data_IF_049396097313
#
_entry.id   IF_049396097313
#
_cell.length_a   1.000
_cell.length_b   1.000
_cell.length_c   1.000
_cell.angle_alpha   90.00
_cell.angle_beta   90.00
_cell.angle_gamma   90.00
#
_symmetry.space_group_name_H-M   'P 1'
#
loop_
_entity.id
_entity.type
_entity.pdbx_description
1 polymer ?
#
# COMPACT_ATOMS: atom_id res chain seq x y z
N UNK A 1 -79.61 24.33 -26.31
CA UNK A 1 -79.53 24.75 -25.06
C UNK A 1 -79.04 23.28 -24.63
N UNK A 2 -77.58 23.54 -23.68
CA UNK A 2 -77.63 22.47 -22.44
C UNK A 2 -77.16 22.94 -21.87
N UNK A 3 -77.50 22.69 -20.23
CA UNK A 3 -76.50 23.33 -19.11
C UNK A 3 -77.07 22.62 -17.78
N UNK A 4 -75.80 22.08 -16.97
CA UNK A 4 -76.07 21.72 -15.50
C UNK A 4 -76.82 20.62 -15.26
N UNK A 5 -75.28 19.82 -14.89
CA UNK A 5 -75.96 18.46 -14.41
C UNK A 5 -74.76 17.06 -13.24
N UNK A 6 -73.88 17.70 -13.56
CA UNK A 6 -72.62 17.41 -13.11
C UNK A 6 -71.48 18.15 -12.47
N UNK A 7 -71.92 18.55 -11.21
CA UNK A 7 -70.97 19.11 -10.45
C UNK A 7 -71.14 18.50 -8.30
N UNK A 8 -72.36 17.78 -8.41
CA UNK A 8 -72.25 17.44 -6.87
C UNK A 8 -71.57 16.67 -6.14
N UNK A 9 -71.00 15.07 -6.74
CA UNK A 9 -70.52 14.25 -7.01
C UNK A 9 -68.91 14.32 -6.60
N UNK A 10 -68.45 15.02 -7.33
CA UNK A 10 -66.79 15.40 -7.26
C UNK A 10 -66.33 16.34 -5.92
N UNK A 11 -67.02 17.26 -4.98
CA UNK A 11 -67.41 17.99 -4.26
C UNK A 11 -67.12 17.17 -2.89
N UNK A 12 -67.95 16.44 -3.14
CA UNK A 12 -68.65 15.32 -1.68
C UNK A 12 -67.49 14.45 -1.97
N UNK A 13 -66.65 14.13 -2.47
CA UNK A 13 -65.31 12.73 -2.57
C UNK A 13 -64.35 13.75 -1.83
N UNK A 14 -64.45 15.07 -2.59
CA UNK A 14 -63.04 15.71 -2.64
C UNK A 14 -62.97 16.50 -0.92
N UNK A 15 -64.42 16.68 -0.27
CA UNK A 15 -64.62 16.73 1.25
C UNK A 15 -64.43 15.86 2.29
N UNK A 16 -64.97 14.70 1.66
CA UNK A 16 -64.40 13.14 2.72
C UNK A 16 -62.91 12.75 2.60
N UNK A 17 -62.41 13.49 1.42
CA UNK A 17 -60.70 13.22 1.49
C UNK A 17 -60.36 14.04 2.59
N UNK A 18 -60.64 15.60 2.35
CA UNK A 18 -60.43 16.54 3.61
C UNK A 18 -60.57 16.29 4.79
N UNK A 19 -61.72 15.61 5.04
CA UNK A 19 -62.26 15.81 6.65
C UNK A 19 -61.52 14.39 7.25
N UNK A 20 -61.10 12.89 6.47
CA UNK A 20 -59.94 12.10 6.38
C UNK A 20 -59.04 12.43 6.86
N UNK A 21 -58.40 13.38 5.86
CA UNK A 21 -56.94 14.44 6.71
C UNK A 21 -56.75 15.03 7.65
N UNK A 22 -57.73 16.08 7.61
CA UNK A 22 -58.39 16.56 8.83
C UNK A 22 -58.11 15.86 10.57
N UNK A 23 -58.56 14.54 10.05
CA UNK A 23 -59.10 13.57 11.92
C UNK A 23 -57.58 13.00 11.62
N UNK A 24 -56.73 12.57 10.84
CA UNK A 24 -55.74 12.00 10.89
C UNK A 24 -54.67 13.34 11.20
N UNK A 25 -54.76 14.24 10.96
CA UNK A 25 -53.78 14.85 11.34
C UNK A 25 -54.31 15.72 12.82
N UNK A 26 -55.68 15.74 13.16
CA UNK A 26 -55.86 15.67 15.08
C UNK A 26 -55.76 14.31 15.58
N UNK A 27 -55.68 13.60 15.28
CA UNK A 27 -55.34 12.36 15.68
C UNK A 27 -53.33 12.29 16.04
N UNK A 28 -52.61 12.90 15.10
CA UNK A 28 -51.49 12.95 15.32
C UNK A 28 -50.88 14.00 15.85
N UNK A 29 -51.79 15.38 16.26
CA UNK A 29 -51.33 16.39 17.00
C UNK A 29 -51.81 16.02 18.12
N UNK A 30 -52.55 15.01 18.60
CA UNK A 30 -53.06 14.52 20.12
C UNK A 30 -51.91 13.09 20.29
N UNK A 31 -51.33 12.70 19.59
CA UNK A 31 -50.37 11.87 19.89
C UNK A 31 -48.90 12.56 20.34
N UNK A 32 -48.99 13.36 19.38
CA UNK A 32 -47.70 14.76 19.88
C UNK A 32 -47.71 15.41 21.20
N UNK A 33 -49.57 15.64 21.62
CA UNK A 33 -49.29 16.29 22.70
C UNK A 33 -49.38 14.94 24.29
N UNK A 34 -49.79 13.70 23.58
CA UNK A 34 -49.40 12.66 24.93
C UNK A 34 -47.84 12.13 24.88
N UNK A 35 -47.19 12.63 23.94
CA UNK A 35 -45.90 12.45 23.45
C UNK A 35 -44.62 13.16 24.45
N UNK A 36 -45.20 14.78 24.45
CA UNK A 36 -44.76 15.81 24.98
C UNK A 36 -45.19 15.68 26.58
N UNK A 37 -46.14 15.13 26.73
CA UNK A 37 -46.87 15.25 28.26
C UNK A 37 -46.30 14.16 29.26
N UNK A 38 -46.17 13.10 28.54
CA UNK A 38 -45.45 12.00 28.97
C UNK A 38 -43.64 12.09 29.27
N UNK A 39 -43.47 12.77 28.11
CA UNK A 39 -42.20 13.69 28.38
C UNK A 39 -41.44 14.54 29.30
N UNK A 40 -42.68 15.05 29.49
CA UNK A 40 -42.50 15.89 30.72
C UNK A 40 -42.76 15.59 31.71
N UNK A 41 -43.49 14.44 32.11
CA UNK A 41 -43.79 13.35 33.42
C UNK A 41 -42.76 12.35 33.50
N UNK A 42 -41.62 11.67 32.67
CA UNK A 42 -40.45 11.32 32.61
C UNK A 42 -39.55 12.30 32.71
N UNK A 43 -39.28 13.43 32.27
CA UNK A 43 -38.34 14.28 32.81
C UNK A 43 -38.71 14.70 34.44
N UNK A 44 -39.38 14.86 34.78
CA UNK A 44 -39.95 15.58 36.03
C UNK A 44 -39.31 14.22 36.90
N UNK A 45 -39.63 12.88 36.96
CA UNK A 45 -39.27 11.92 37.68
C UNK A 45 -38.01 11.70 37.44
N UNK A 46 -37.11 11.95 36.51
CA UNK A 46 -35.78 11.51 36.37
C UNK A 46 -35.39 12.92 37.17
N UNK A 47 -35.78 14.47 37.40
CA UNK A 47 -34.99 15.30 38.08
C UNK A 47 -35.32 14.63 39.80
N UNK A 48 -36.28 13.77 39.82
CA UNK A 48 -36.29 13.31 41.57
C UNK A 48 -35.35 12.43 41.29
N UNK A 49 -35.11 11.68 40.98
CA UNK A 49 -34.47 10.39 40.99
C UNK A 49 -32.94 10.56 40.17
N UNK A 50 -31.70 10.87 41.30
CA UNK A 50 -30.82 10.36 40.64
C UNK A 50 -29.41 11.24 40.36
N UNK A 51 -28.59 12.12 40.69
CA UNK A 51 -27.33 12.26 40.64
C UNK A 51 -26.45 11.27 40.18
N UNK A 52 -25.70 11.44 38.55
CA UNK A 52 -24.96 10.59 38.62
C UNK A 52 -24.68 9.11 38.00
N UNK A 53 -24.16 9.09 36.99
CA UNK A 53 -24.02 7.36 36.39
C UNK A 53 -24.83 6.73 35.60
N UNK A 54 -25.34 7.66 34.66
CA UNK A 54 -26.28 6.76 33.59
C UNK A 54 -25.93 7.63 32.30
N UNK A 55 -25.15 7.97 31.33
CA UNK A 55 -24.91 8.26 30.26
C UNK A 55 -24.98 6.88 28.99
N UNK A 56 -24.28 6.01 29.99
CA UNK A 56 -23.98 4.83 28.74
C UNK A 56 -25.09 3.74 28.62
N UNK A 57 -26.32 4.08 29.86
CA UNK A 57 -27.31 3.12 30.15
C UNK A 57 -28.39 3.56 28.65
N UNK A 58 -28.46 4.77 28.56
CA UNK A 58 -29.50 5.09 27.35
C UNK A 58 -29.39 4.88 26.18
N UNK A 59 -28.51 4.49 25.81
CA UNK A 59 -28.29 3.94 24.48
C UNK A 59 -28.69 2.82 24.11
N UNK A 60 -29.02 1.64 25.44
CA UNK A 60 -29.36 0.46 25.27
C UNK A 60 -30.48 0.13 25.71
N UNK A 61 -31.33 1.26 26.14
CA UNK A 61 -32.81 1.01 26.02
C UNK A 61 -33.71 1.96 24.97
N UNK A 62 -33.12 2.72 24.13
CA UNK A 62 -33.37 3.17 23.16
C UNK A 62 -33.54 2.13 22.01
N UNK A 63 -32.43 1.38 21.32
CA UNK A 63 -31.92 0.66 20.92
C UNK A 63 -33.31 -0.61 20.84
N UNK A 64 -33.58 -1.21 22.20
CA UNK A 64 -34.64 -2.34 22.51
C UNK A 64 -36.20 -1.89 22.28
N UNK A 65 -36.21 -0.73 22.12
CA UNK A 65 -37.98 -0.24 22.05
C UNK A 65 -37.75 0.57 20.64
N UNK A 66 -36.34 0.48 19.87
CA UNK A 66 -36.55 0.48 18.38
C UNK A 66 -36.60 -0.40 17.34
N UNK A 67 -36.24 -1.18 18.33
CA UNK A 67 -36.24 -2.78 17.26
C UNK A 67 -37.95 -3.16 17.48
N UNK A 68 -38.40 -3.12 18.23
CA UNK A 68 -39.76 -3.18 18.89
C UNK A 68 -41.02 -2.24 18.04
N UNK A 69 -40.34 -1.21 17.48
CA UNK A 69 -41.56 -0.09 16.92
C UNK A 69 -41.22 0.08 15.69
N UNK A 70 -39.48 -0.75 15.23
CA UNK A 70 -39.56 -0.53 13.55
C UNK A 70 -40.76 -0.65 12.65
N UNK A 71 -41.54 -1.59 12.82
CA UNK A 71 -42.24 -2.20 11.87
C UNK A 71 -44.14 -1.23 12.41
N UNK A 72 -43.92 0.12 13.27
CA UNK A 72 -44.76 1.09 12.91
C UNK A 72 -44.46 2.73 12.96
N UNK A 73 -43.18 2.46 12.24
CA UNK A 73 -42.44 3.81 11.94
C UNK A 73 -42.01 3.55 10.37
N UNK A 74 -43.28 4.89 9.56
CA UNK A 74 -42.27 5.44 8.23
C UNK A 74 -41.40 4.82 8.12
N UNK A 75 -40.71 4.06 6.42
CA UNK A 75 -39.60 4.16 5.59
C UNK A 75 -38.23 5.46 6.46
N UNK A 76 -39.05 6.52 5.95
CA UNK A 76 -38.08 7.66 6.04
C UNK A 76 -37.72 7.69 7.81
N UNK A 77 -38.60 7.30 8.98
CA UNK A 77 -38.55 7.54 10.76
C UNK A 77 -37.04 6.24 10.88
N UNK A 78 -37.57 5.70 10.00
CA UNK A 78 -36.49 3.88 10.26
C UNK A 78 -35.20 5.06 9.34
N UNK A 79 -35.30 5.16 8.54
CA UNK A 79 -33.48 5.97 8.05
C UNK A 79 -32.99 6.74 8.50
N UNK A 80 -33.79 8.10 9.03
CA UNK A 80 -33.21 8.77 10.08
C UNK A 80 -32.82 8.27 11.14
N UNK A 81 -33.13 7.40 11.85
CA UNK A 81 -32.85 6.87 12.93
C UNK A 81 -31.54 6.14 12.51
N UNK A 82 -31.79 5.14 11.78
CA UNK A 82 -30.38 4.35 11.61
C UNK A 82 -28.98 5.02 11.06
N UNK A 83 -29.52 6.24 10.30
CA UNK A 83 -28.24 6.63 10.19
C UNK A 83 -27.52 7.95 11.40
N UNK A 84 -28.98 8.17 12.43
CA UNK A 84 -28.39 8.45 13.85
C UNK A 84 -27.77 7.25 14.42
N UNK A 85 -28.13 6.48 14.67
CA UNK A 85 -27.66 5.40 15.38
C UNK A 85 -26.10 4.92 15.00
N UNK A 86 -26.26 5.02 13.66
CA UNK A 86 -24.77 4.73 12.96
C UNK A 86 -23.79 6.11 13.11
N UNK A 87 -24.01 7.71 13.00
CA UNK A 87 -23.19 8.26 13.56
C UNK A 87 -22.55 8.36 14.84
N UNK A 88 -23.67 8.38 15.97
CA UNK A 88 -23.49 7.83 17.28
C UNK A 88 -22.34 6.61 17.52
N UNK A 89 -22.23 5.44 16.79
CA UNK A 89 -21.21 4.46 16.70
C UNK A 89 -19.85 5.10 15.78
N UNK A 90 -19.84 6.06 14.92
CA UNK A 90 -18.65 6.36 14.59
C UNK A 90 -17.85 7.10 15.39
N UNK A 91 -18.70 8.28 16.35
CA UNK A 91 -18.57 9.37 16.96
C UNK A 91 -17.67 8.74 18.14
N UNK A 92 -18.00 7.47 19.01
CA UNK A 92 -17.03 6.57 19.81
C UNK A 92 -15.81 6.49 19.34
N UNK A 93 -15.49 6.03 18.24
CA UNK A 93 -14.18 5.28 17.18
C UNK A 93 -13.84 6.49 16.89
N UNK A 94 -14.16 8.14 16.83
CA UNK A 94 -13.42 9.54 16.99
C UNK A 94 -12.35 9.41 18.46
N UNK A 95 -11.10 9.26 17.71
CA UNK A 95 -10.20 9.99 19.10
C UNK A 95 -9.61 11.12 18.74
N UNK A 96 -8.68 11.47 19.50
CA UNK A 96 -7.57 12.96 19.69
C UNK A 96 -6.25 12.18 20.17
N UNK A 97 -5.62 12.43 19.43
CA UNK A 97 -4.11 11.88 19.58
C UNK A 97 -3.31 12.82 18.64
N UNK A 98 -2.43 14.00 19.21
CA UNK A 98 -1.20 14.36 18.70
C UNK A 98 -1.85 15.89 18.49
N UNK A 99 -3.02 16.28 18.96
CA UNK A 99 -3.78 17.51 17.87
C UNK A 99 -4.62 16.94 16.75
N UNK A 100 -4.66 16.24 16.44
CA UNK A 100 -4.92 15.56 15.36
C UNK A 100 -6.67 14.65 15.83
N UNK A 101 -7.49 14.88 14.89
CA UNK A 101 -9.23 14.16 15.13
C UNK A 101 -8.94 12.87 14.21
N UNK A 102 -8.58 11.59 15.08
CA UNK A 102 -8.62 10.41 13.93
C UNK A 102 -10.07 9.63 14.29
N UNK A 103 -10.00 8.95 13.27
CA UNK A 103 -11.05 8.08 12.94
C UNK A 103 -10.47 6.65 12.82
N UNK A 104 -10.15 6.20 14.24
CA UNK A 104 -9.85 4.49 14.11
C UNK A 104 -11.36 3.49 14.43
N UNK A 105 -11.00 2.73 13.26
CA UNK A 105 -11.96 1.36 12.82
C UNK A 105 -11.21 0.33 13.10
N UNK A 106 -11.48 -0.44 13.84
CA UNK A 106 -10.74 -1.68 13.97
C UNK A 106 -12.02 -3.06 13.98
N UNK A 107 -11.59 -4.14 13.20
CA UNK A 107 -12.37 -4.97 12.96
C UNK A 107 -13.35 -5.11 12.07
N UNK A 108 -14.09 -5.96 11.38
CA UNK A 108 -14.88 -6.22 10.10
C UNK A 108 -16.14 -5.29 10.53
N UNK A 109 -16.66 -4.63 11.24
CA UNK A 109 -17.85 -4.08 11.82
C UNK A 109 -18.28 -2.93 10.13
N UNK A 110 -17.69 -2.91 9.31
CA UNK A 110 -17.94 -1.85 8.37
C UNK A 110 -17.61 -2.05 6.78
N UNK A 111 -17.73 -3.16 6.41
CA UNK A 111 -17.97 -3.21 4.94
C UNK A 111 -18.07 -1.98 4.06
N UNK A 112 -18.85 -1.08 4.16
CA UNK A 112 -19.04 0.01 3.43
C UNK A 112 -19.04 1.15 4.06
N UNK A 113 -18.66 3.16 4.13
CA UNK A 113 -18.81 3.62 4.76
C UNK A 113 -20.01 4.66 4.42
N UNK A 114 -21.09 4.59 6.08
CA UNK A 114 -22.16 5.16 5.45
C UNK A 114 -21.99 7.03 5.28
N UNK A 115 -22.61 7.68 4.10
CA UNK A 115 -22.96 8.86 4.09
C UNK A 115 -22.74 9.94 5.46
N UNK A 116 -23.36 8.73 6.35
CA UNK A 116 -23.46 9.78 7.96
C UNK A 116 -21.98 10.67 8.23
N UNK A 117 -20.84 10.03 7.64
CA UNK A 117 -19.37 9.85 8.15
C UNK A 117 -19.01 11.99 7.51
N UNK A 118 -20.21 11.89 6.83
CA UNK A 118 -19.80 13.51 6.19
C UNK A 118 -20.26 14.52 7.32
N UNK A 119 -21.17 14.28 8.32
CA UNK A 119 -20.92 14.72 9.48
C UNK A 119 -19.80 15.08 10.59
N UNK A 120 -18.16 14.32 10.02
CA UNK A 120 -17.18 14.64 11.00
C UNK A 120 -16.33 15.26 9.83
N UNK A 121 -16.67 16.06 9.05
CA UNK A 121 -15.52 16.70 8.31
C UNK A 121 -14.29 16.93 8.88
N UNK A 122 -14.49 17.38 10.15
CA UNK A 122 -13.19 17.78 11.24
C UNK A 122 -12.01 16.95 11.11
N UNK A 123 -12.44 15.33 10.68
CA UNK A 123 -11.65 14.21 10.46
C UNK A 123 -10.24 14.77 9.79
N UNK A 124 -9.08 14.18 10.59
CA UNK A 124 -7.65 14.80 10.03
C UNK A 124 -7.15 13.25 9.74
N UNK A 125 -7.11 12.16 10.38
CA UNK A 125 -6.54 11.05 9.80
C UNK A 125 -7.82 9.86 10.11
N UNK A 126 -7.64 9.09 8.76
CA UNK A 126 -8.24 7.39 8.95
C UNK A 126 -7.47 6.71 9.04
N UNK A 127 -7.99 5.74 9.72
CA UNK A 127 -7.29 4.42 10.33
C UNK A 127 -7.89 3.57 10.31
N UNK A 128 -8.19 2.80 8.92
CA UNK A 128 -9.64 1.67 9.07
C UNK A 128 -8.49 0.61 8.29
N UNK A 129 -7.77 0.29 9.00
CA UNK A 129 -6.58 -1.02 8.96
C UNK A 129 -7.42 -2.65 9.29
N UNK A 130 -7.56 -3.43 8.31
CA UNK A 130 -8.23 -4.71 8.11
C UNK A 130 -9.69 -4.82 8.77
N UNK A 131 -10.33 -3.95 7.72
CA UNK A 131 -11.94 -3.69 7.95
C UNK A 131 -12.78 -4.51 6.83
N UNK A 132 -12.32 -4.85 5.89
CA UNK A 132 -12.96 -5.73 5.00
C UNK A 132 -13.67 -4.86 3.98
N UNK A 133 -12.92 -3.15 3.74
CA UNK A 133 -13.80 -2.61 2.94
C UNK A 133 -14.16 -2.91 1.44
N UNK A 134 -14.76 -2.35 0.91
CA UNK A 134 -15.02 -2.74 -0.80
C UNK A 134 -14.22 -2.03 -1.72
N UNK A 135 -15.02 -0.62 -0.62
CA UNK A 135 -14.32 0.83 -1.78
C UNK A 135 -14.14 2.11 -0.75
N UNK A 136 -13.28 2.79 -1.54
CA UNK A 136 -13.25 4.27 -0.77
C UNK A 136 -14.58 5.11 -1.47
N UNK A 137 -15.50 5.55 -0.05
CA UNK A 137 -16.60 6.14 -1.12
C UNK A 137 -16.39 7.40 -1.58
N UNK A 138 -17.22 7.79 -2.98
CA UNK A 138 -17.01 9.22 -3.69
C UNK A 138 -16.94 10.38 -2.84
N UNK A 139 -17.42 10.32 -1.50
CA UNK A 139 -17.88 11.61 -0.83
C UNK A 139 -16.58 11.86 -0.34
N UNK A 140 -15.27 10.91 -0.27
CA UNK A 140 -14.00 11.09 0.34
C UNK A 140 -13.56 12.40 -0.01
N UNK A 141 -13.80 12.97 -1.10
CA UNK A 141 -13.01 14.28 -1.34
C UNK A 141 -14.03 16.01 -0.70
N UNK A 142 -14.64 14.68 0.63
CA UNK A 142 -15.52 15.97 1.35
C UNK A 142 -14.51 16.60 2.82
N UNK A 143 -13.61 15.53 3.06
CA UNK A 143 -13.07 15.79 4.09
C UNK A 143 -11.09 16.06 3.64
N UNK A 144 -11.43 17.93 3.54
CA UNK A 144 -10.67 18.43 3.31
C UNK A 144 -9.95 19.01 4.07
N UNK A 145 -10.07 18.08 5.08
CA UNK A 145 -9.18 18.33 6.33
C UNK A 145 -8.23 17.20 6.75
N UNK A 146 -7.81 16.44 5.81
CA UNK A 146 -7.74 14.59 5.55
C UNK A 146 -6.30 15.08 5.52
N UNK A 147 -5.24 14.29 6.17
CA UNK A 147 -3.73 14.41 6.30
C UNK A 147 -3.67 13.38 6.20
N UNK A 148 -4.29 11.96 6.73
CA UNK A 148 -3.35 11.24 6.72
C UNK A 148 -5.11 9.84 6.41
N UNK A 149 -4.81 8.99 5.30
CA UNK A 149 -5.78 8.34 4.83
C UNK A 149 -4.96 6.19 5.09
N UNK A 150 -5.18 5.78 5.81
CA UNK A 150 -4.58 4.47 5.72
C UNK A 150 -6.28 3.68 5.60
N UNK A 151 -5.82 3.12 4.65
CA UNK A 151 -6.87 1.94 4.02
C UNK A 151 -6.28 0.77 3.97
N UNK A 152 -5.28 0.15 4.24
CA UNK A 152 -4.19 -1.24 4.03
C UNK A 152 -5.06 -2.31 4.82
N UNK A 153 -4.82 -3.33 4.05
CA UNK A 153 -5.56 -4.72 4.24
C UNK A 153 -6.96 -4.56 4.24
N UNK A 154 -7.32 -4.06 3.30
CA UNK A 154 -8.52 -4.29 3.10
C UNK A 154 -9.04 -4.88 1.62
N UNK A 155 -10.04 -4.73 0.60
CA UNK A 155 -10.33 -5.25 -0.17
C UNK A 155 -11.09 -4.26 -1.34
N UNK A 156 -10.00 -3.19 -1.81
CA UNK A 156 -10.52 -2.07 -2.53
C UNK A 156 -9.76 -2.47 -3.83
N UNK A 157 -10.76 -2.52 -4.50
CA UNK A 157 -10.26 -2.41 -5.88
C UNK A 157 -10.10 -1.34 -6.88
N UNK A 158 -10.68 0.32 -6.02
CA UNK A 158 -10.77 1.73 -6.96
C UNK A 158 -10.41 2.36 -5.80
N UNK A 159 -9.70 3.57 -6.46
CA UNK A 159 -9.51 4.67 -6.25
C UNK A 159 -10.81 5.78 -6.72
N UNK A 160 -11.34 6.20 -6.11
CA UNK A 160 -12.37 7.38 -6.82
C UNK A 160 -11.52 8.89 -6.71
N UNK A 161 -12.20 9.05 -8.26
CA UNK A 161 -11.82 10.39 -8.86
C UNK A 161 -11.44 11.31 -7.88
N UNK A 162 -12.13 11.50 -6.34
CA UNK A 162 -12.67 12.52 -5.44
C UNK A 162 -11.49 12.21 -4.98
N UNK A 163 -10.92 11.25 -4.58
CA UNK A 163 -9.55 11.54 -4.04
C UNK A 163 -8.68 12.88 -3.90
N UNK A 164 -8.59 13.38 -5.49
CA UNK A 164 -7.80 14.62 -6.03
C UNK A 164 -8.45 15.67 -5.27
N UNK A 165 -9.69 15.73 -4.66
CA UNK A 165 -9.93 17.03 -3.95
C UNK A 165 -9.22 17.17 -2.79
N UNK A 166 -8.69 16.22 -2.01
CA UNK A 166 -7.75 16.34 -0.40
C UNK A 166 -6.56 17.25 -0.88
N UNK A 167 -6.29 18.22 -1.66
CA UNK A 167 -5.22 18.95 -1.48
C UNK A 167 -4.35 19.10 -0.10
N UNK A 168 -4.63 18.72 0.91
CA UNK A 168 -3.72 18.57 2.11
C UNK A 168 -3.43 16.95 2.68
N UNK A 169 -4.03 15.92 1.75
CA UNK A 169 -3.44 15.09 1.95
C UNK A 169 -1.80 14.78 1.58
N UNK A 170 -1.11 14.10 3.21
CA UNK A 170 0.05 13.81 2.67
C UNK A 170 0.67 12.45 2.61
N UNK A 171 -0.63 11.48 3.74
CA UNK A 171 -0.16 10.14 3.36
C UNK A 171 -1.12 9.49 2.76
N UNK A 172 -1.07 8.45 1.96
CA UNK A 172 -2.40 7.61 1.36
C UNK A 172 -1.57 6.17 1.38
N UNK A 173 -2.02 5.58 2.12
CA UNK A 173 -1.58 3.99 2.52
C UNK A 173 -2.71 3.04 2.10
N UNK A 174 -2.51 2.41 0.57
CA UNK A 174 -4.00 1.46 0.31
C UNK A 174 -2.77 0.16 0.32
N UNK A 175 -1.61 0.29 0.67
CA UNK A 175 -0.85 -1.07 0.72
C UNK A 175 -1.86 -2.65 0.82
N UNK A 176 -2.06 -3.73 0.11
CA UNK A 176 -2.39 -5.08 0.82
C UNK A 176 -4.49 -4.88 0.29
N UNK A 177 -4.41 -4.10 -0.86
CA UNK A 177 -5.88 -4.18 -1.37
C UNK A 177 -6.20 -4.46 -3.03
N UNK A 178 -6.80 -4.79 -3.59
CA UNK A 178 -7.06 -5.18 -4.74
C UNK A 178 -7.07 -3.86 -6.04
N UNK A 179 -6.51 -3.41 -5.47
CA UNK A 179 -6.49 -1.82 -6.77
C UNK A 179 -5.62 -2.51 -7.86
N UNK A 180 -6.24 -1.89 -9.06
CA UNK A 180 -6.02 -2.07 -10.44
C UNK A 180 -5.52 -0.97 -11.21
N UNK A 181 -6.34 0.21 -10.85
CA UNK A 181 -6.06 1.04 -11.27
C UNK A 181 -5.60 2.41 -10.51
N UNK A 182 -4.37 3.74 -11.05
CA UNK A 182 -4.51 4.85 -9.72
C UNK A 182 -5.18 5.98 -10.54
N UNK A 183 -6.11 7.05 -10.20
CA UNK A 183 -6.45 7.56 -10.99
C UNK A 183 -5.91 9.21 -11.33
N UNK A 184 -5.32 9.73 -12.35
CA UNK A 184 -4.82 11.04 -12.43
C UNK A 184 -4.90 12.08 -11.48
N UNK A 185 -6.55 11.85 -11.31
CA UNK A 185 -6.85 12.61 -10.35
C UNK A 185 -6.05 12.98 -8.86
N UNK A 186 -5.10 11.79 -8.52
CA UNK A 186 -4.20 11.63 -7.46
C UNK A 186 -3.42 12.50 -7.66
N UNK A 187 -2.96 12.95 -8.65
CA UNK A 187 -1.71 14.22 -9.03
C UNK A 187 -2.44 15.50 -8.54
N UNK A 188 -3.85 15.92 -8.09
CA UNK A 188 -4.09 16.68 -7.27
C UNK A 188 -3.86 16.95 -6.20
N UNK A 189 -3.37 16.01 -5.62
CA UNK A 189 -3.18 15.82 -3.87
C UNK A 189 -2.13 16.50 -3.67
N UNK A 190 -1.78 18.16 -3.75
CA UNK A 190 0.08 18.54 -3.68
C UNK A 190 1.11 18.86 -2.37
N UNK A 191 0.08 18.06 -1.43
CA UNK A 191 0.68 18.44 -0.10
C UNK A 191 1.15 16.65 0.01
N UNK A 192 1.16 15.73 -0.77
CA UNK A 192 1.09 14.28 -0.82
C UNK A 192 2.96 14.12 -0.45
N UNK A 193 3.44 13.39 0.65
CA UNK A 193 4.56 12.88 0.88
C UNK A 193 5.12 11.79 0.67
N UNK A 194 4.30 10.64 1.34
CA UNK A 194 3.88 9.78 0.91
C UNK A 194 2.99 8.49 0.21
N UNK A 195 2.85 7.92 -0.59
CA UNK A 195 2.01 6.72 -1.12
C UNK A 195 2.58 5.59 -1.23
N UNK A 196 1.61 4.53 -0.55
CA UNK A 196 1.88 3.01 -0.70
C UNK A 196 0.64 2.53 -1.02
N UNK A 197 1.45 1.60 -2.01
CA UNK A 197 0.21 1.28 -2.65
C UNK A 197 1.01 -0.37 -3.35
N UNK A 198 1.43 -1.16 -1.93
CA UNK A 198 1.97 -2.26 -1.82
C UNK A 198 1.42 -3.78 -2.36
N UNK A 199 1.75 -4.56 -2.92
CA UNK A 199 1.04 -5.85 -2.78
C UNK A 199 -0.56 -5.46 -3.08
N UNK A 200 -0.95 -4.55 -4.47
CA UNK A 200 -2.49 -4.58 -5.15
C UNK A 200 -2.34 -5.44 -6.25
N UNK A 201 -1.25 -6.58 -6.51
CA UNK A 201 -1.13 -7.54 -7.84
C UNK A 201 -1.37 -6.74 -8.86
N UNK A 202 -1.98 -6.36 -9.25
CA UNK A 202 -2.69 -5.91 -10.49
C UNK A 202 -2.40 -4.63 -11.32
N UNK A 203 -1.76 -3.72 -10.11
CA UNK A 203 -1.42 -2.43 -10.93
C UNK A 203 0.10 -2.71 -11.50
N UNK A 204 0.06 -2.18 -13.02
CA UNK A 204 0.78 -2.17 -14.32
C UNK A 204 1.30 -1.03 -14.72
N UNK A 205 0.89 0.32 -14.62
CA UNK A 205 0.83 1.12 -14.72
C UNK A 205 0.18 2.60 -13.58
N UNK A 206 1.15 3.56 -13.94
CA UNK A 206 0.77 4.50 -13.46
C UNK A 206 0.51 6.08 -14.53
N UNK A 207 -0.32 7.16 -13.99
CA UNK A 207 -1.38 7.61 -14.52
C UNK A 207 0.45 8.72 -14.88
N UNK A 208 0.79 9.34 -15.78
CA UNK A 208 1.90 10.58 -16.37
C UNK A 208 1.67 11.57 -15.44
N UNK A 209 -0.03 11.86 -14.83
CA UNK A 209 0.30 13.15 -14.02
C UNK A 209 0.53 13.31 -12.91
N UNK A 210 0.78 11.97 -12.71
CA UNK A 210 1.60 11.70 -10.99
C UNK A 210 2.71 12.08 -10.91
N UNK A 211 3.57 12.28 -11.72
CA UNK A 211 5.03 13.41 -12.04
C UNK A 211 4.92 14.74 -11.53
N UNK A 212 3.53 15.11 -11.15
CA UNK A 212 3.64 16.63 -10.90
C UNK A 212 3.67 17.08 -9.34
N UNK A 213 3.42 15.52 -8.96
CA UNK A 213 3.66 15.23 -7.02
C UNK A 213 5.23 16.21 -6.80
N UNK A 214 5.13 17.44 -6.28
CA UNK A 214 6.54 17.60 -6.30
C UNK A 214 7.21 17.80 -4.80
N UNK A 215 5.99 17.06 -3.77
CA UNK A 215 6.32 16.84 -2.51
C UNK A 215 6.55 15.24 -2.26
N UNK A 216 6.28 14.65 -3.14
CA UNK A 216 6.23 13.02 -2.71
C UNK A 216 7.51 12.64 -2.42
N UNK A 217 8.48 12.56 -1.28
CA UNK A 217 9.42 11.33 -0.98
C UNK A 217 9.07 9.93 -1.17
N UNK A 218 8.15 9.59 -0.57
CA UNK A 218 7.96 7.74 -0.28
C UNK A 218 7.78 7.38 -1.37
N UNK A 219 7.44 6.38 -1.71
CA UNK A 219 6.62 5.52 -2.76
C UNK A 219 6.91 4.21 -2.66
N UNK A 220 6.08 3.37 -2.55
CA UNK A 220 6.11 1.84 -2.55
C UNK A 220 4.93 1.34 -3.64
N UNK A 221 5.41 0.86 -4.16
CA UNK A 221 5.11 0.04 -5.34
C UNK A 221 5.63 -1.66 -5.69
N UNK A 222 6.04 -2.01 -4.58
CA UNK A 222 6.41 -3.39 -4.47
C UNK A 222 4.98 -4.35 -4.74
N UNK A 223 5.55 -5.60 -4.95
CA UNK A 223 4.77 -6.78 -5.10
C UNK A 223 3.31 -6.21 -6.14
N UNK A 224 3.56 -6.11 -7.23
CA UNK A 224 3.04 -5.34 -8.91
C UNK A 224 3.25 -6.00 -9.45
N UNK A 225 2.72 -5.77 -11.02
CA UNK A 225 2.74 -6.47 -11.70
C UNK A 225 3.73 -4.87 -12.88
N UNK A 226 4.63 -4.30 -12.53
CA UNK A 226 5.27 -2.88 -13.37
C UNK A 226 6.09 -4.24 -14.12
N UNK A 227 5.97 -3.58 -15.15
CA UNK A 227 6.68 -4.61 -16.28
C UNK A 227 7.90 -3.39 -17.04
N UNK A 228 8.01 -1.92 -16.66
CA UNK A 228 9.18 -1.36 -16.52
C UNK A 228 8.90 0.27 -15.55
N UNK A 229 9.51 0.73 -15.07
CA UNK A 229 9.51 1.90 -14.63
C UNK A 229 8.78 2.91 -15.17
N UNK A 230 7.67 3.38 -13.97
CA UNK A 230 6.55 4.50 -14.73
C UNK A 230 7.49 5.64 -15.33
N UNK A 231 6.87 6.04 -16.29
CA UNK A 231 7.70 7.27 -16.69
C UNK A 231 7.04 8.75 -15.73
N UNK A 232 5.77 8.66 -15.16
CA UNK A 232 5.64 9.55 -14.02
C UNK A 232 6.71 9.80 -12.82
N UNK A 233 6.88 7.98 -12.69
CA UNK A 233 7.96 7.86 -11.34
C UNK A 233 9.03 8.91 -11.83
N UNK A 234 9.84 8.70 -12.96
CA UNK A 234 11.07 9.23 -13.60
C UNK A 234 11.09 10.73 -13.02
N UNK A 235 10.37 11.54 -13.38
CA UNK A 235 9.61 12.86 -13.46
C UNK A 235 9.72 13.29 -11.78
N UNK A 236 9.31 12.70 -10.82
CA UNK A 236 9.30 12.89 -9.07
C UNK A 236 10.41 13.54 -8.71
N UNK A 237 10.67 15.08 -8.50
CA UNK A 237 11.58 15.82 -8.54
C UNK A 237 12.10 15.54 -6.46
N UNK A 238 11.07 14.88 -5.74
CA UNK A 238 11.46 15.55 -4.55
C UNK A 238 11.34 13.66 -4.03
N UNK A 239 11.85 12.80 -5.13
CA UNK A 239 11.66 10.97 -4.77
C UNK A 239 12.88 10.81 -4.06
N UNK A 240 12.78 10.25 -2.86
CA UNK A 240 14.01 10.02 -2.16
C UNK A 240 13.94 8.07 -1.49
N UNK A 241 12.65 8.09 -1.41
CA UNK A 241 12.71 6.50 -1.33
C UNK A 241 11.49 5.50 -2.62
N UNK A 242 12.36 4.54 -3.05
CA UNK A 242 11.22 4.05 -4.13
C UNK A 242 11.31 2.23 -3.98
N UNK A 243 10.32 1.50 -4.07
CA UNK A 243 10.20 0.18 -3.79
C UNK A 243 9.33 -0.17 -4.89
N UNK A 244 10.18 -1.12 -5.45
CA UNK A 244 9.77 -1.42 -7.01
C UNK A 244 9.71 -3.12 -6.51
N UNK A 245 10.45 -3.86 -5.57
CA UNK A 245 10.26 -5.12 -5.41
C UNK A 245 9.49 -6.33 -5.95
N UNK A 246 9.70 -7.25 -6.55
CA UNK A 246 8.64 -8.27 -6.21
C UNK A 246 7.86 -7.71 -7.64
N UNK A 247 8.21 -7.05 -8.66
CA UNK A 247 7.45 -6.80 -9.57
C UNK A 247 8.30 -7.61 -11.16
N UNK A 248 7.91 -7.44 -12.16
CA UNK A 248 8.62 -8.02 -13.09
C UNK A 248 9.50 -7.33 -14.42
N UNK A 249 9.95 -6.57 -14.09
CA UNK A 249 10.88 -5.65 -14.49
C UNK A 249 11.85 -5.98 -15.00
N UNK A 250 11.99 -5.84 -16.82
CA UNK A 250 12.97 -6.34 -17.20
C UNK A 250 14.45 -5.34 -17.44
N UNK A 251 14.26 -4.13 -16.88
CA UNK A 251 15.21 -3.58 -17.48
C UNK A 251 15.16 -2.02 -16.53
N UNK A 252 16.11 -1.36 -16.42
CA UNK A 252 16.07 -0.09 -16.49
C UNK A 252 16.28 0.86 -16.80
N UNK A 253 15.62 2.10 -17.19
CA UNK A 253 15.57 3.16 -18.26
C UNK A 253 16.87 4.25 -17.99
N UNK A 254 17.21 4.59 -19.18
CA UNK A 254 18.57 5.10 -19.41
C UNK A 254 18.22 6.95 -18.34
N UNK A 255 16.69 6.89 -18.77
CA UNK A 255 16.41 8.03 -18.24
C UNK A 255 16.04 8.14 -16.46
N UNK A 256 16.53 7.02 -15.79
CA UNK A 256 16.93 7.14 -14.37
C UNK A 256 17.86 7.83 -13.86
N UNK A 257 18.50 8.44 -14.30
CA UNK A 257 19.57 9.93 -14.19
C UNK A 257 18.61 10.73 -13.58
N UNK A 258 17.23 10.79 -13.78
CA UNK A 258 16.39 12.15 -13.85
C UNK A 258 16.12 12.03 -12.09
N UNK A 259 16.47 10.74 -11.49
CA UNK A 259 15.67 11.15 -9.81
C UNK A 259 17.21 10.73 -9.04
N UNK A 260 17.56 12.44 -9.28
CA UNK A 260 18.50 13.32 -8.59
C UNK A 260 18.54 12.88 -7.07
N UNK A 261 17.18 13.37 -6.62
CA UNK A 261 17.20 13.30 -5.32
C UNK A 261 16.77 11.74 -4.36
N UNK A 262 16.80 10.54 -5.08
CA UNK A 262 16.77 8.92 -4.65
C UNK A 262 18.07 8.84 -4.22
N UNK A 263 17.39 8.31 -2.55
CA UNK A 263 18.24 7.78 -1.60
C UNK A 263 18.17 6.33 -1.67
N UNK A 264 17.37 5.30 -1.67
CA UNK A 264 16.99 4.63 -1.58
C UNK A 264 16.34 3.72 -2.60
N UNK A 265 16.49 2.69 -3.42
CA UNK A 265 16.28 1.97 -4.75
C UNK A 265 16.42 0.66 -4.23
N UNK A 266 14.93 -0.09 -3.99
CA UNK A 266 14.66 -1.17 -4.01
C UNK A 266 13.84 -2.26 -5.12
N UNK A 267 14.77 -3.31 -5.57
CA UNK A 267 14.17 -3.96 -7.32
C UNK A 267 14.68 -4.88 -6.83
N UNK A 268 14.40 -6.04 -5.58
CA UNK A 268 14.53 -7.31 -5.65
C UNK A 268 13.66 -8.13 -6.06
N UNK A 269 13.49 -9.29 -6.66
CA UNK A 269 12.25 -9.97 -7.22
C UNK A 269 11.96 -9.48 -8.09
N UNK A 270 12.90 -9.33 -9.30
CA UNK A 270 12.09 -8.63 -10.98
C UNK A 270 13.15 -9.34 -11.52
N UNK A 271 13.22 -9.12 -12.91
CA UNK A 271 13.79 -9.80 -14.28
C UNK A 271 14.66 -8.82 -14.60
N UNK A 272 15.73 -7.94 -13.68
CA UNK A 272 16.26 -7.23 -14.81
C UNK A 272 17.53 -8.07 -15.24
N UNK A 273 17.79 -7.83 -16.35
CA UNK A 273 18.77 -8.61 -16.72
C UNK A 273 19.93 -7.80 -16.99
N UNK A 274 20.26 -6.66 -17.04
CA UNK A 274 21.27 -5.36 -17.28
C UNK A 274 21.12 -3.97 -16.42
N UNK A 275 22.22 -3.68 -15.94
CA UNK A 275 21.96 -2.17 -15.52
C UNK A 275 22.45 -1.14 -16.29
N UNK A 276 22.29 -0.02 -16.57
CA UNK A 276 22.62 1.08 -17.57
C UNK A 276 23.66 2.04 -17.19
N UNK A 277 24.49 2.41 -18.08
CA UNK A 277 25.41 3.31 -17.07
C UNK A 277 25.59 4.72 -16.37
N UNK A 278 23.90 5.09 -16.59
CA UNK A 278 23.71 5.92 -16.36
C UNK A 278 23.16 5.89 -14.56
N UNK A 279 22.48 5.04 -14.27
CA UNK A 279 22.77 4.40 -12.78
C UNK A 279 23.93 5.20 -11.87
N UNK A 280 25.57 5.68 -12.56
CA UNK A 280 26.28 5.88 -11.79
C UNK A 280 25.83 8.07 -12.24
N UNK A 281 24.90 8.15 -12.52
CA UNK A 281 24.33 9.50 -12.79
C UNK A 281 23.64 10.17 -10.96
N UNK A 282 23.19 8.70 -10.21
CA UNK A 282 22.39 8.69 -8.63
C UNK A 282 23.67 9.23 -7.80
N UNK A 283 23.62 10.41 -7.95
CA UNK A 283 24.77 10.86 -6.70
C UNK A 283 24.53 10.73 -5.19
N UNK A 284 23.41 11.03 -4.94
CA UNK A 284 22.89 10.63 -3.31
C UNK A 284 22.00 9.31 -3.09
N UNK A 285 22.36 8.16 -4.31
CA UNK A 285 21.50 7.04 -4.00
C UNK A 285 22.52 6.08 -2.59
N UNK A 286 22.22 5.87 -1.77
CA UNK A 286 22.76 5.06 -0.52
C UNK A 286 22.77 3.74 -0.63
N UNK A 287 21.33 3.46 -1.15
CA UNK A 287 21.02 1.78 -0.83
C UNK A 287 20.27 1.65 -2.52
N UNK A 288 20.59 0.22 -3.19
CA UNK A 288 20.42 -0.20 -4.28
C UNK A 288 20.30 -1.98 -3.92
N UNK A 289 18.84 -2.26 -3.83
CA UNK A 289 18.68 -3.70 -3.57
C UNK A 289 18.58 -4.46 -4.80
N UNK A 290 19.09 -5.61 -5.39
CA UNK A 290 19.18 -5.85 -6.49
C UNK A 290 18.87 -7.51 -6.61
N UNK A 291 18.83 -8.26 -5.36
CA UNK A 291 18.83 -9.34 -5.11
C UNK A 291 17.09 -10.17 -5.83
N UNK A 292 17.74 -11.35 -6.13
CA UNK A 292 16.68 -12.17 -7.07
C UNK A 292 16.35 -12.01 -7.99
N UNK A 293 17.35 -11.24 -9.07
CA UNK A 293 16.97 -10.67 -10.41
C UNK A 293 17.86 -11.72 -11.51
N UNK A 294 17.98 -11.16 -12.82
CA UNK A 294 18.65 -11.48 -13.48
C UNK A 294 19.95 -11.01 -14.46
N UNK A 295 20.95 -10.34 -13.07
CA UNK A 295 22.21 -9.58 -13.86
C UNK A 295 22.94 -10.64 -14.25
N UNK A 296 23.28 -10.48 -15.03
CA UNK A 296 24.45 -11.07 -15.69
C UNK A 296 25.89 -10.45 -15.28
N UNK A 297 26.51 -9.11 -15.15
CA UNK A 297 26.73 -8.48 -15.15
C UNK A 297 26.65 -7.13 -14.73
N UNK A 298 28.23 -6.52 -13.17
CA UNK A 298 28.20 -5.23 -13.14
C UNK A 298 28.51 -4.00 -13.55
N UNK A 299 28.20 -2.94 -14.38
CA UNK A 299 28.27 -2.21 -14.70
C UNK A 299 29.79 -1.33 -14.26
N UNK A 300 31.07 -0.95 -14.26
CA UNK A 300 32.06 -0.65 -14.22
C UNK A 300 32.28 0.84 -13.79
N UNK A 301 30.69 1.84 -14.10
CA UNK A 301 30.79 3.25 -13.42
C UNK A 301 30.27 3.03 -12.28
N UNK A 302 29.45 1.69 -11.76
CA UNK A 302 29.13 1.88 -10.19
C UNK A 302 30.47 1.75 -9.19
N UNK A 303 31.66 1.43 -9.49
CA UNK A 303 32.64 1.45 -8.81
C UNK A 303 32.87 2.97 -8.15
N UNK A 304 32.40 3.79 -8.91
CA UNK A 304 32.29 5.53 -8.77
C UNK A 304 31.72 6.35 -8.40
N UNK A 305 31.06 5.53 -7.49
CA UNK A 305 29.47 5.82 -7.18
C UNK A 305 29.71 6.37 -5.43
N UNK A 306 29.55 7.76 -5.57
CA UNK A 306 30.14 8.23 -3.88
C UNK A 306 29.27 8.04 -2.70
N UNK A 307 28.02 8.36 -3.17
CA UNK A 307 26.82 7.83 -2.45
C UNK A 307 26.52 6.77 -2.01
N UNK A 308 27.03 5.72 -2.84
CA UNK A 308 26.30 4.14 -2.31
C UNK A 308 27.39 3.86 -1.36
N UNK A 309 26.34 3.61 0.07
CA UNK A 309 26.60 2.68 1.40
C UNK A 309 26.20 1.23 1.06
N UNK A 310 25.23 1.19 0.53
CA UNK A 310 24.74 -0.47 0.66
C UNK A 310 24.46 -1.12 -0.51
N UNK A 311 24.67 -1.77 -1.04
CA UNK A 311 24.18 -3.19 -2.01
C UNK A 311 24.20 -4.33 -2.28
N UNK A 312 23.18 -4.67 -2.97
CA UNK A 312 22.69 -6.24 -2.56
C UNK A 312 22.34 -7.22 -3.94
N UNK A 313 23.26 -7.51 -4.45
CA UNK A 313 23.00 -8.19 -5.84
C UNK A 313 23.03 -10.04 -5.95
N UNK A 314 22.81 -10.42 -4.62
CA UNK A 314 22.40 -12.10 -3.85
C UNK A 314 21.34 -12.44 -5.13
N UNK A 315 21.93 -13.68 -5.72
CA UNK A 315 20.86 -14.53 -6.44
C UNK A 315 20.61 -13.88 -7.84
N UNK A 316 21.75 -13.94 -8.24
CA UNK A 316 21.90 -13.13 -9.55
C UNK A 316 22.70 -14.02 -10.24
N UNK A 317 22.22 -14.70 -11.86
CA UNK A 317 23.46 -15.18 -12.50
C UNK A 317 24.47 -14.18 -13.03
N UNK A 318 25.48 -13.77 -12.17
CA UNK A 318 27.09 -12.97 -12.51
C UNK A 318 27.85 -13.83 -13.20
N UNK A 319 28.56 -13.52 -14.12
CA UNK A 319 29.54 -14.47 -15.13
C UNK A 319 31.04 -14.33 -14.72
N UNK A 320 30.83 -13.74 -13.48
CA UNK A 320 32.67 -13.90 -12.65
C UNK A 320 31.82 -14.27 -11.23
N UNK A 321 32.96 -15.58 -11.00
CA UNK A 321 32.71 -16.01 -9.55
C UNK A 321 33.82 -15.31 -9.03
N UNK A 322 33.86 -14.58 -7.85
CA UNK A 322 34.25 -13.74 -7.32
C UNK A 322 34.38 -14.28 -5.56
N UNK A 323 34.96 -14.59 -5.27
CA UNK A 323 34.86 -15.31 -3.66
C UNK A 323 35.95 -14.07 -3.00
N UNK A 324 34.87 -13.32 -1.69
CA UNK A 324 36.02 -12.69 -0.95
C UNK A 324 37.10 -13.44 -0.17
N UNK A 325 37.70 -12.73 1.01
CA UNK A 325 38.49 -13.17 1.31
C UNK A 325 38.10 -13.23 2.85
N UNK A 326 38.24 -14.15 4.02
CA UNK A 326 37.36 -15.02 4.85
C UNK A 326 37.24 -13.66 5.57
N UNK A 327 36.20 -13.24 6.42
CA UNK A 327 36.70 -12.05 7.42
C UNK A 327 37.48 -12.74 8.94
N UNK A 328 38.37 -11.24 9.45
CA UNK A 328 39.29 -11.57 10.35
C UNK A 328 38.62 -11.99 11.80
N UNK A 329 37.32 -11.43 11.89
CA UNK A 329 36.68 -12.34 13.25
C UNK A 329 35.39 -12.43 13.16
N UNK A 330 34.75 -13.22 14.19
CA UNK A 330 33.36 -13.42 14.16
C UNK A 330 32.35 -12.19 14.52
N UNK A 331 32.56 -11.30 15.58
CA UNK A 331 32.04 -10.25 15.60
C UNK A 331 32.08 -9.22 14.53
N UNK A 332 32.72 -9.44 13.95
CA UNK A 332 32.71 -8.35 12.59
C UNK A 332 31.20 -9.15 11.47
N UNK A 333 30.67 -10.11 11.57
CA UNK A 333 29.67 -10.78 10.93
C UNK A 333 28.30 -9.85 10.37
N UNK A 334 28.06 -9.62 11.76
CA UNK A 334 26.66 -8.16 11.58
C UNK A 334 26.74 -6.79 11.01
N UNK A 335 27.82 -6.47 11.14
CA UNK A 335 28.42 -5.18 10.65
C UNK A 335 28.38 -5.55 9.34
N UNK A 336 29.63 -6.54 9.21
CA UNK A 336 29.97 -6.64 7.27
C UNK A 336 28.90 -6.93 6.51
N UNK A 337 27.60 -7.13 6.96
CA UNK A 337 26.99 -8.00 5.88
C UNK A 337 26.58 -6.47 4.97
N UNK A 338 26.36 -5.41 4.98
CA UNK A 338 26.55 -3.89 4.65
C UNK A 338 27.78 -3.66 3.41
N UNK A 339 29.03 -3.79 3.92
CA UNK A 339 30.62 -4.14 3.95
C UNK A 339 30.88 -5.29 2.58
N UNK A 340 30.07 -6.04 2.75
CA UNK A 340 30.05 -7.03 1.77
C UNK A 340 29.68 -7.20 0.58
N UNK A 341 28.87 -6.37 0.51
CA UNK A 341 27.87 -6.15 -0.78
C UNK A 341 29.02 -5.36 -1.76
N UNK A 342 29.41 -3.74 -1.00
CA UNK A 342 30.01 -2.81 -1.42
C UNK A 342 31.49 -3.60 -2.06
N UNK A 343 32.20 -4.47 -0.95
CA UNK A 343 33.37 -4.95 -1.20
C UNK A 343 33.24 -5.76 -2.50
N UNK A 344 32.07 -7.15 -2.73
CA UNK A 344 31.98 -7.58 -3.71
C UNK A 344 31.82 -6.78 -5.09
N UNK A 345 31.08 -6.21 -4.81
CA UNK A 345 31.35 -4.95 -6.47
C UNK A 345 32.37 -4.85 -6.34
N UNK A 346 33.19 -3.55 -5.71
CA UNK A 346 34.21 -3.23 -6.22
C UNK A 346 35.67 -4.35 -6.66
N UNK A 347 35.19 -5.50 -5.94
CA UNK A 347 36.02 -6.99 -6.18
C UNK A 347 35.81 -7.40 -7.69
N UNK A 348 34.50 -7.55 -7.93
CA UNK A 348 33.81 -8.18 -9.48
C UNK A 348 33.97 -7.03 -10.32
N UNK A 349 34.37 -5.44 -10.20
CA UNK A 349 34.43 -4.54 -11.07
C UNK A 349 36.07 -4.75 -11.60
N UNK A 350 36.66 -5.03 -10.57
CA UNK A 350 38.41 -5.04 -10.98
C UNK A 350 38.66 -6.17 -11.35
N UNK A 351 37.89 -7.26 -11.54
CA UNK A 351 38.19 -8.62 -11.89
C UNK A 351 37.94 -9.02 -13.41
N UNK A 352 36.45 -8.05 -13.77
CA UNK A 352 36.04 -7.84 -15.19
C UNK A 352 37.17 -6.64 -16.15
N UNK A 353 37.94 -5.90 -15.22
CA UNK A 353 38.32 -5.13 -15.85
C UNK A 353 39.90 -5.95 -16.33
N UNK A 354 40.22 -6.68 -15.04
CA UNK A 354 40.97 -7.86 -15.54
C UNK A 354 40.97 -8.48 -16.84
N UNK A 355 39.93 -9.26 -16.53
CA UNK A 355 39.62 -10.13 -17.93
C UNK A 355 39.38 -9.31 -19.07
N UNK A 356 38.83 -8.19 -19.41
CA UNK A 356 39.08 -7.55 -20.40
C UNK A 356 39.64 -7.05 -21.07
N UNK A 357 41.14 -6.60 -19.94
CA UNK A 357 42.50 -5.79 -20.37
C UNK A 357 43.53 -7.22 -20.89
N UNK A 358 43.52 -8.39 -20.37
CA UNK A 358 43.42 -9.61 -21.28
C UNK A 358 42.67 -9.94 -22.35
N UNK A 359 42.06 -9.76 -22.94
CA UNK A 359 41.24 -9.91 -24.32
C UNK A 359 41.96 -8.85 -25.15
N UNK A 360 42.78 -7.96 -24.68
CA UNK A 360 42.62 -6.50 -25.81
C UNK A 360 44.44 -6.13 -25.95
N UNK A 361 45.10 -7.30 -25.33
CA UNK A 361 46.04 -7.33 -25.77
C UNK A 361 46.24 -8.20 -27.54
N UNK A 362 46.37 -7.01 -28.95
CA UNK A 362 47.02 -7.62 -30.20
C UNK A 362 47.52 -8.61 -30.08
N UNK A 363 47.96 -9.56 -30.83
CA UNK A 363 48.44 -10.73 -30.42
C UNK A 363 49.91 -10.07 -31.71
N UNK A 364 51.34 -9.55 -30.89
CA UNK A 364 52.33 -9.49 -31.49
C UNK A 364 53.54 -10.45 -31.15
N UNK A 365 53.22 -11.80 -31.43
CA UNK A 365 54.11 -12.47 -30.95
C UNK A 365 54.49 -13.21 -29.91
N UNK A 366 53.94 -14.21 -29.12
CA UNK A 366 54.59 -14.93 -28.94
C UNK A 366 53.44 -16.01 -28.31
N UNK A 367 53.21 -17.35 -29.57
CA UNK A 367 52.97 -18.69 -28.68
C UNK A 367 53.85 -19.10 -28.20
N UNK A 368 52.90 -19.83 -27.18
CA UNK A 368 53.03 -20.73 -25.82
C UNK A 368 52.92 -20.76 -24.48
N UNK A 369 52.13 -21.42 -23.87
CA UNK A 369 51.63 -21.40 -22.28
C UNK A 369 51.02 -20.83 -21.83
N UNK A 370 49.25 -21.08 -21.82
CA UNK A 370 48.12 -21.68 -21.69
C UNK A 370 47.07 -22.48 -21.54
N UNK A 371 47.78 -23.39 -21.92
CA UNK A 371 46.98 -24.57 -21.83
C UNK A 371 47.26 -25.80 -20.83
N UNK A 372 48.27 -25.73 -19.43
CA UNK A 372 48.98 -26.45 -18.97
C UNK A 372 47.84 -26.66 -17.51
N UNK A 373 46.90 -26.11 -16.98
CA UNK A 373 46.25 -25.80 -15.65
C UNK A 373 44.93 -26.51 -15.66
N UNK A 374 44.79 -26.88 -17.03
CA UNK A 374 42.96 -27.84 -16.84
C UNK A 374 43.34 -29.30 -16.53
N UNK A 375 44.82 -29.51 -17.12
CA UNK A 375 44.72 -31.24 -16.77
C UNK A 375 45.47 -31.15 -16.07
N UNK A 376 46.74 -30.50 -15.28
CA UNK A 376 47.27 -31.25 -13.75
C UNK A 376 46.01 -31.39 -12.37
N UNK A 377 44.83 -30.82 -12.67
CA UNK A 377 44.06 -30.88 -12.04
C UNK A 377 42.98 -32.15 -11.98
N UNK A 378 42.64 -32.94 -13.35
CA UNK A 378 42.56 -33.64 -13.53
C UNK A 378 42.73 -35.04 -13.44
N UNK A 379 44.03 -35.42 -13.45
CA UNK A 379 44.61 -36.19 -13.28
C UNK A 379 45.20 -36.99 -11.96
N UNK A 380 45.07 -35.52 -11.02
CA UNK A 380 45.32 -36.17 -9.32
C UNK A 380 43.62 -36.53 -8.98
N UNK A 381 42.73 -36.33 -9.66
CA UNK A 381 41.58 -36.45 -8.97
C UNK A 381 41.39 -38.31 -9.78
N UNK A 382 42.09 -38.49 -10.53
CA UNK A 382 41.86 -39.76 -11.21
C UNK A 382 42.40 -40.64 -10.47
N UNK A 383 44.01 -40.26 -10.01
CA UNK A 383 44.47 -41.20 -8.99
C UNK A 383 44.09 -41.50 -7.85
N UNK A 384 43.10 -40.49 -6.88
CA UNK A 384 42.30 -40.20 -5.53
C UNK A 384 41.51 -41.43 -5.97
N UNK A 385 40.71 -41.38 -7.08
CA UNK A 385 39.25 -42.67 -7.01
C UNK A 385 39.88 -43.65 -7.26
N UNK A 386 40.60 -44.84 -7.82
CA UNK A 386 41.28 -45.40 -8.24
C UNK A 386 41.66 -46.16 -6.73
N UNK A 387 42.37 -45.44 -5.91
CA UNK A 387 42.99 -46.06 -4.98
C UNK A 387 41.55 -46.20 -3.77
N UNK A 388 40.89 -45.20 -3.73
CA UNK A 388 39.20 -45.46 -3.22
C UNK A 388 39.06 -46.85 -3.40
N UNK A 389 38.47 -46.81 -4.56
CA UNK A 389 38.11 -48.11 -4.96
C UNK A 389 38.86 -49.61 -5.29
N UNK A 390 40.27 -49.46 -5.09
CA UNK A 390 41.28 -50.67 -4.56
C UNK A 390 40.64 -50.98 -3.11
N UNK A 391 41.15 -49.93 -2.03
CA UNK A 391 40.57 -49.92 -0.52
C UNK A 391 39.52 -50.83 -0.28
N UNK A 392 38.50 -50.54 -1.18
CA UNK A 392 36.84 -50.82 -0.77
C UNK A 392 37.05 -52.54 -1.50
N UNK A 393 37.65 -52.75 -2.22
CA UNK A 393 37.50 -53.86 -3.18
C UNK A 393 38.14 -55.19 -1.93
N UNK A 394 39.35 -54.49 -1.12
CA UNK A 394 40.28 -55.35 0.06
C UNK A 394 39.09 -55.72 1.01
N UNK A 395 38.47 -54.71 1.57
CA UNK A 395 37.60 -54.73 2.40
C UNK A 395 36.40 -54.96 2.65
N UNK A 396 36.22 -55.91 1.45
CA UNK A 396 34.95 -56.81 0.99
C UNK A 396 35.05 -58.18 0.70
N UNK A 397 36.65 -58.90 0.69
CA UNK A 397 37.37 -59.97 0.29
C UNK A 397 37.62 -60.67 1.84
N UNK A 398 38.28 -59.87 2.72
CA UNK A 398 37.94 -59.88 4.55
C UNK A 398 36.97 -60.37 5.34
N UNK A 399 35.69 -59.95 4.75
CA UNK A 399 34.14 -59.73 5.19
C UNK A 399 33.81 -61.42 4.93
N UNK A 400 34.11 -62.02 4.27
CA UNK A 400 33.41 -63.16 3.31
C UNK A 400 34.50 -64.63 3.43
N UNK A 401 35.89 -64.42 4.52
CA UNK A 401 36.71 -65.23 4.41
C UNK A 401 36.20 -66.22 6.40
#
# INVERSE_FOLDING_TARGET
>A
MSGSGVCAGAVNAVKEVWEKRIQILTEDLKREKEFQQNKGNAMANIKRGVRSDQFNRKVSVASVLAHELRDFLSPRLVRIWEERVTLTRLKEKVTRENGRVILKIEQEEWKTLPSSLLKLNQLQEWQLHRTGLLKIPEFIGRFQNLLVLDLSRNTISEIPRGIGLLTRLQELILSYNKITTVPKELSNCASLEKLELAVNRDICELPHELGRLTKLTHLDLSMNSFTAIPPAVLSMPALEWLDLGGNQLQQLPDAIERMQSLHTLWLQRNEIACLPESISSLKNLGTLVLSNNKLQDIPACMGEMPGLRFVNFRDNPLRLDVTLPPPESVEEEEEQQELFGLQFMRTYIQESRRQAGVRLVPDTGSVFLLRERKEAGQMEASMGAKHIHQLKLQALQVRNS
#
